data_IF_278790365635
#
_entry.id   IF_278790365635
#
_cell.length_a   1.000
_cell.length_b   1.000
_cell.length_c   1.000
_cell.angle_alpha   90.00
_cell.angle_beta   90.00
_cell.angle_gamma   90.00
#
_symmetry.space_group_name_H-M   'P 1'
#
loop_
_entity.id
_entity.type
_entity.pdbx_description
1 polymer ?
#
# COMPACT_ATOMS: atom_id res chain seq x y z
N UNK A 1 10.09 -44.09 -44.99
CA UNK A 1 10.91 -44.32 -43.73
C UNK A 1 12.25 -43.66 -43.61
N UNK A 2 12.44 -42.58 -42.91
CA UNK A 2 12.00 -42.34 -41.35
C UNK A 2 12.09 -40.38 -41.03
N UNK A 3 11.29 -40.02 -39.97
CA UNK A 3 11.45 -39.25 -39.23
C UNK A 3 11.51 -37.64 -39.72
N UNK A 4 10.62 -36.68 -39.05
CA UNK A 4 10.81 -35.33 -39.14
C UNK A 4 10.87 -35.69 -37.48
N UNK A 5 11.80 -34.89 -36.89
CA UNK A 5 12.52 -34.71 -35.78
C UNK A 5 11.46 -33.62 -35.70
N UNK A 6 10.65 -33.44 -34.57
CA UNK A 6 10.08 -32.82 -33.83
C UNK A 6 10.41 -31.05 -33.48
N UNK A 7 10.13 -29.81 -33.46
CA UNK A 7 9.98 -28.80 -33.16
C UNK A 7 9.05 -29.19 -31.55
N UNK A 8 9.68 -28.90 -30.72
CA UNK A 8 9.01 -29.05 -29.18
C UNK A 8 9.66 -27.72 -28.57
N UNK A 9 9.52 -27.11 -28.41
CA UNK A 9 9.49 -25.50 -27.97
C UNK A 9 8.45 -26.14 -26.44
N UNK A 10 9.42 -26.29 -25.40
CA UNK A 10 8.90 -26.25 -24.32
C UNK A 10 8.90 -24.57 -23.49
N UNK A 11 7.63 -24.17 -23.65
CA UNK A 11 6.76 -22.45 -23.15
C UNK A 11 5.92 -23.44 -22.02
N UNK A 12 6.77 -23.65 -21.00
CA UNK A 12 6.22 -23.67 -19.70
C UNK A 12 6.88 -23.54 -18.23
N UNK A 13 6.74 -21.81 -18.10
CA UNK A 13 7.21 -21.55 -16.93
C UNK A 13 6.41 -19.69 -16.76
N UNK A 14 5.46 -19.39 -17.40
CA UNK A 14 4.86 -18.36 -17.35
C UNK A 14 3.86 -17.74 -16.35
N UNK A 15 3.21 -19.39 -15.43
CA UNK A 15 2.01 -19.23 -14.87
C UNK A 15 2.26 -18.57 -13.30
N UNK A 16 3.99 -19.34 -12.59
CA UNK A 16 4.32 -18.50 -11.61
C UNK A 16 4.69 -17.41 -11.82
N UNK A 17 5.11 -16.76 -12.49
CA UNK A 17 5.74 -15.21 -12.79
C UNK A 17 4.45 -14.49 -12.38
N UNK A 18 3.34 -15.04 -12.81
CA UNK A 18 2.15 -13.81 -12.90
C UNK A 18 1.44 -13.99 -11.44
N UNK A 19 1.74 -15.21 -11.19
CA UNK A 19 1.04 -15.13 -9.70
C UNK A 19 1.97 -14.18 -8.54
N UNK A 20 3.11 -14.56 -8.71
CA UNK A 20 4.26 -13.57 -7.52
C UNK A 20 3.94 -12.51 -7.89
N UNK A 21 3.71 -11.16 -9.34
CA UNK A 21 3.94 -10.26 -9.47
C UNK A 21 2.36 -9.59 -9.41
N UNK A 22 1.18 -10.08 -9.13
CA UNK A 22 0.15 -10.20 -8.61
C UNK A 22 0.13 -10.15 -7.18
N UNK A 23 0.86 -11.05 -6.68
CA UNK A 23 1.23 -10.78 -4.87
C UNK A 23 1.89 -9.45 -4.82
N UNK A 24 2.83 -9.25 -5.23
CA UNK A 24 4.18 -7.64 -5.05
C UNK A 24 2.99 -7.02 -5.26
N UNK A 25 2.34 -6.80 -6.68
CA UNK A 25 1.29 -5.22 -6.70
C UNK A 25 0.64 -5.07 -6.00
N UNK A 26 -0.02 -6.56 -4.89
CA UNK A 26 -1.20 -6.30 -3.94
C UNK A 26 -0.80 -5.67 -2.62
N UNK A 27 0.56 -6.31 -2.33
CA UNK A 27 1.28 -6.08 -1.26
C UNK A 27 1.43 -4.55 -1.24
N UNK A 28 2.40 -3.92 -2.62
CA UNK A 28 2.52 -2.58 -3.10
C UNK A 28 1.54 -1.75 -3.15
N UNK A 29 0.57 -2.20 -3.41
CA UNK A 29 -0.56 -1.09 -3.61
C UNK A 29 -1.13 -0.86 -1.85
N UNK A 30 -1.27 -2.16 -0.72
CA UNK A 30 -1.87 -2.28 0.19
C UNK A 30 -0.83 -1.43 1.38
N UNK A 31 0.29 -0.96 1.46
CA UNK A 31 1.14 -0.46 2.15
C UNK A 31 1.16 0.86 1.52
N UNK A 32 1.28 1.09 0.32
CA UNK A 32 0.76 2.75 -0.32
C UNK A 32 -0.86 3.23 0.20
N UNK A 33 -1.33 2.52 0.08
CA UNK A 33 -3.06 3.07 0.91
C UNK A 33 -2.82 3.25 2.48
N UNK A 34 -2.05 2.57 2.96
CA UNK A 34 -1.79 2.30 4.35
C UNK A 34 -0.86 3.24 5.18
N UNK A 35 0.10 3.61 3.88
CA UNK A 35 0.96 4.81 3.98
C UNK A 35 0.04 5.82 4.05
N UNK A 36 -0.84 5.84 2.99
CA UNK A 36 -1.71 7.28 2.73
C UNK A 36 -2.43 8.11 3.64
N UNK A 37 -3.29 6.78 4.26
CA UNK A 37 -4.43 6.83 5.59
C UNK A 37 -4.16 7.29 6.73
N UNK A 38 -2.97 6.59 6.78
CA UNK A 38 -2.11 7.06 8.50
C UNK A 38 -1.42 7.85 8.19
N UNK A 39 -0.90 8.63 7.25
CA UNK A 39 0.02 9.94 7.35
C UNK A 39 -0.77 11.15 6.95
N UNK A 40 -2.33 10.84 6.56
CA UNK A 40 -3.27 11.96 6.37
C UNK A 40 -3.75 11.70 8.06
N UNK A 41 -4.20 11.14 8.92
CA UNK A 41 -4.83 10.99 9.90
C UNK A 41 -3.76 11.32 11.14
N UNK A 42 -2.43 11.10 10.70
CA UNK A 42 -1.54 11.71 11.63
C UNK A 42 -1.30 13.61 11.72
N UNK A 43 -1.39 14.02 10.10
CA UNK A 43 -1.36 15.32 9.75
C UNK A 43 -2.61 16.04 10.19
N UNK A 44 -3.51 15.68 9.94
CA UNK A 44 -5.11 16.21 10.89
C UNK A 44 -5.08 15.99 12.64
N UNK A 45 -4.13 15.33 12.93
CA UNK A 45 -3.95 15.17 14.43
C UNK A 45 -3.05 16.06 14.99
N UNK A 46 -1.53 16.58 14.47
CA UNK A 46 -0.46 17.19 14.53
C UNK A 46 -1.18 18.86 14.43
N UNK A 47 -1.75 19.19 13.17
CA UNK A 47 -2.36 20.44 12.76
C UNK A 47 -3.50 21.03 13.37
N UNK A 48 -3.76 20.12 14.66
CA UNK A 48 -5.30 20.31 15.53
C UNK A 48 -6.45 20.19 14.28
N UNK A 49 -6.50 19.95 13.26
CA UNK A 49 -7.82 19.73 12.33
C UNK A 49 -8.78 18.72 13.29
N UNK A 50 -8.30 17.75 13.54
CA UNK A 50 -9.28 16.30 14.20
C UNK A 50 -8.43 15.76 15.07
N UNK A 51 -9.70 15.42 16.23
CA UNK A 51 -9.20 14.49 17.44
C UNK A 51 -8.14 13.25 16.49
N UNK A 52 -7.47 12.52 17.92
CA UNK A 52 -6.93 11.28 17.49
C UNK A 52 -7.75 10.15 17.29
N UNK A 53 -8.59 9.96 17.87
CA UNK A 53 -9.88 9.17 17.58
C UNK A 53 -11.05 9.40 16.81
N UNK A 54 -11.16 10.09 16.22
CA UNK A 54 -11.64 10.74 15.06
C UNK A 54 -11.13 10.54 13.67
N UNK A 55 -10.17 11.09 13.58
CA UNK A 55 -8.73 10.41 12.68
C UNK A 55 -8.29 9.31 12.11
N UNK A 56 -8.20 8.56 13.23
CA UNK A 56 -8.48 7.17 13.07
C UNK A 56 -9.26 6.20 12.67
N UNK A 57 -10.34 6.36 12.86
CA UNK A 57 -11.70 6.14 12.92
C UNK A 57 -11.92 6.07 10.97
N UNK A 58 -11.28 7.16 10.69
CA UNK A 58 -12.04 8.05 9.15
C UNK A 58 -11.05 7.07 8.90
N UNK A 59 -9.49 6.87 8.60
CA UNK A 59 -8.38 6.44 8.66
C UNK A 59 -9.18 4.78 8.09
N UNK A 60 -9.35 4.05 9.17
CA UNK A 60 -9.70 2.66 9.53
C UNK A 60 -10.78 2.62 8.39
N UNK A 61 -12.11 3.48 8.54
CA UNK A 61 -13.07 3.10 7.26
C UNK A 61 -12.63 3.19 6.12
N UNK A 62 -11.87 4.14 5.79
CA UNK A 62 -11.38 4.62 4.43
C UNK A 62 -10.51 2.74 4.08
N UNK A 63 -9.76 2.88 4.86
CA UNK A 63 -8.95 1.43 4.61
C UNK A 63 -9.91 0.38 4.31
N UNK A 64 -10.71 -0.39 5.26
CA UNK A 64 -11.83 -1.00 4.86
C UNK A 64 -12.63 -1.07 3.81
N UNK A 65 -12.83 -0.02 3.43
CA UNK A 65 -13.49 0.43 1.98
C UNK A 65 -12.41 0.08 0.70
N UNK A 66 -11.63 0.17 1.23
CA UNK A 66 -10.73 -0.06 -0.03
C UNK A 66 -10.07 -1.75 0.23
N UNK A 67 -10.48 -2.74 0.72
CA UNK A 67 -10.61 -3.93 0.82
C UNK A 67 -9.13 -4.35 2.14
N UNK A 68 -8.64 -3.15 2.68
CA UNK A 68 -7.97 -3.17 3.64
C UNK A 68 -7.90 -3.92 4.95
N UNK A 69 -7.70 -4.91 5.25
CA UNK A 69 -7.86 -5.38 6.77
C UNK A 69 -7.47 -4.90 7.53
N UNK A 70 -7.86 -5.23 9.01
CA UNK A 70 -7.02 -4.85 10.23
C UNK A 70 -5.58 -5.83 9.87
N UNK A 71 -5.59 -6.67 9.89
CA UNK A 71 -4.49 -7.95 10.27
C UNK A 71 -3.67 -7.32 9.02
N UNK A 72 -4.43 -6.79 7.60
CA UNK A 72 -3.31 -6.56 6.63
C UNK A 72 -2.87 -5.15 6.97
N UNK A 73 -3.76 -4.30 7.73
CA UNK A 73 -3.12 -2.81 8.37
C UNK A 73 -1.61 -3.09 9.47
N UNK A 74 -1.95 -4.15 10.13
CA UNK A 74 -1.01 -4.18 11.31
C UNK A 74 0.50 -4.74 10.84
N UNK A 75 -0.01 -5.95 9.56
CA UNK A 75 1.04 -6.60 8.89
C UNK A 75 2.24 -5.54 8.40
N UNK A 76 1.52 -4.48 7.68
CA UNK A 76 1.99 -3.00 6.92
C UNK A 76 2.74 -2.54 8.25
N UNK A 77 1.99 -1.42 8.95
CA UNK A 77 2.46 -1.16 10.15
C UNK A 77 3.90 -1.74 11.47
N UNK A 78 3.59 -3.05 10.78
CA UNK A 78 4.94 -3.41 12.16
C UNK A 78 6.18 -3.86 11.03
N UNK A 79 5.86 -3.73 9.69
CA UNK A 79 6.80 -3.75 9.14
C UNK A 79 8.23 -2.97 9.30
N UNK A 80 9.40 -3.19 9.47
CA UNK A 80 10.76 -2.26 9.51
C UNK A 80 10.38 -1.42 8.87
N UNK A 81 11.09 0.25 8.81
CA UNK A 81 11.33 1.11 8.33
C UNK A 81 9.78 1.83 7.77
N UNK A 82 8.68 1.02 8.47
CA UNK A 82 6.97 1.79 7.69
C UNK A 82 7.42 3.45 8.32
N UNK A 83 7.52 3.68 9.44
CA UNK A 83 7.28 4.87 9.92
C UNK A 83 8.56 6.28 9.13
N UNK A 84 9.43 5.45 9.17
CA UNK A 84 10.51 6.34 7.88
C UNK A 84 9.34 6.14 6.32
N UNK A 85 9.15 5.71 5.90
CA UNK A 85 8.29 5.64 4.58
C UNK A 85 7.30 6.60 4.88
N UNK A 86 6.50 6.31 6.43
CA UNK A 86 5.06 7.59 6.39
C UNK A 86 5.37 8.91 6.30
N UNK A 87 7.04 8.89 6.84
CA UNK A 87 7.55 10.19 7.24
C UNK A 87 8.22 10.82 5.87
N UNK A 88 8.61 10.09 4.78
CA UNK A 88 8.93 10.54 3.32
C UNK A 88 7.90 11.00 2.77
N UNK A 89 6.93 9.95 2.63
CA UNK A 89 5.90 9.91 2.17
C UNK A 89 4.87 11.07 2.72
N UNK A 90 5.14 11.98 3.93
CA UNK A 90 4.93 13.55 4.55
C UNK A 90 5.53 14.44 3.72
N UNK A 91 6.84 14.24 3.90
CA UNK A 91 7.74 15.51 3.45
C UNK A 91 7.26 15.39 1.67
N UNK A 92 7.26 14.43 1.36
CA UNK A 92 7.56 14.75 -0.44
C UNK A 92 6.21 15.24 -0.59
N UNK A 93 5.12 15.68 0.68
CA UNK A 93 3.86 16.12 0.07
C UNK A 93 4.29 17.69 0.78
N UNK A 94 5.12 17.88 1.12
CA UNK A 94 5.04 19.25 1.77
C UNK A 94 5.17 19.33 3.29
N UNK A 95 5.09 18.53 3.59
CA UNK A 95 4.67 18.05 5.43
C UNK A 95 3.33 18.57 5.86
N UNK A 96 3.22 18.38 6.75
CA UNK A 96 1.74 18.03 7.32
C UNK A 96 0.67 19.04 7.05
N UNK A 97 0.99 20.81 6.85
CA UNK A 97 0.43 21.68 6.37
C UNK A 97 0.29 21.56 5.58
N UNK A 98 0.71 21.32 4.33
CA UNK A 98 0.59 21.29 3.10
C UNK A 98 -0.15 19.95 2.77
N UNK A 99 0.12 18.53 2.95
CA UNK A 99 -0.78 17.49 2.80
C UNK A 99 -2.46 17.83 3.27
N UNK A 100 -2.25 18.38 4.94
CA UNK A 100 -3.92 18.65 4.95
C UNK A 100 -4.79 19.98 4.06
N UNK A 101 -3.55 20.82 3.73
CA UNK A 101 -4.41 21.38 2.63
C UNK A 101 -5.04 20.82 1.50
N UNK A 102 -4.56 19.81 0.79
CA UNK A 102 -4.98 19.13 -0.17
C UNK A 102 -6.17 18.07 0.65
N UNK A 103 -6.34 18.24 1.08
CA UNK A 103 -7.73 16.89 1.72
C UNK A 103 -8.98 18.22 2.24
N UNK A 104 -9.01 19.30 1.68
CA UNK A 104 -9.91 20.47 1.60
C UNK A 104 -9.97 21.10 0.23
#
# INVERSE_FOLDING_TARGET
>A
MVQRAATAALVVLSVSSLVQQAGFAASERTTALVTIAEANARCLIETKQMRPAQAQDIANRFLLSKGVSDTDRDEVKTTPGYDDLMRSYIDQQGGCKDLVRKLR
#
